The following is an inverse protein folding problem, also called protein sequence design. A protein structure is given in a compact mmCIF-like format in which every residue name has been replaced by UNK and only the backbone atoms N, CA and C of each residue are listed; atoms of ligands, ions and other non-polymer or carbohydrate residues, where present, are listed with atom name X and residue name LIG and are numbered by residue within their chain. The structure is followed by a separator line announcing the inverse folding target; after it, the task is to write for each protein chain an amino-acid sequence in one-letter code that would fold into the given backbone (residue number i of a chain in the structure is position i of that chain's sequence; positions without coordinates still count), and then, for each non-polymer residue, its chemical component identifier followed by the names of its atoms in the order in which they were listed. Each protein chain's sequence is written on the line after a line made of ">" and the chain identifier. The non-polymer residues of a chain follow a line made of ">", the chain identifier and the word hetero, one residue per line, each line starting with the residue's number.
data_IF_076052250023
#
_entry.id   IF_076052250023
#
_cell.length_a   1.000
_cell.length_b   1.000
_cell.length_c   1.000
_cell.angle_alpha   90.00
_cell.angle_beta   90.00
_cell.angle_gamma   90.00
#
_symmetry.space_group_name_H-M   'P 1'
#
loop_
_entity.id
_entity.type
_entity.pdbx_description
1 polymer ?
#
# COMPACT_ATOMS: atom_id res chain seq x y z
N UNK A 1 -12.80 18.04 7.92
CA UNK A 1 -12.61 17.38 7.07
C UNK A 1 -12.82 15.89 8.23
N UNK A 2 -12.95 14.84 7.81
CA UNK A 2 -13.02 13.56 8.85
C UNK A 2 -11.37 12.90 8.19
N UNK A 3 -11.30 12.14 9.40
CA UNK A 3 -9.71 11.60 9.59
C UNK A 3 -9.76 10.42 8.30
N UNK A 4 -10.73 9.65 8.23
CA UNK A 4 -10.66 8.81 7.19
C UNK A 4 -10.68 9.38 5.45
N UNK A 5 -11.31 10.59 5.67
CA UNK A 5 -10.68 11.75 4.31
C UNK A 5 -9.38 11.75 4.29
N UNK A 6 -8.89 12.43 5.40
CA UNK A 6 -7.42 12.96 5.17
C UNK A 6 -6.34 11.31 5.23
N UNK A 7 -6.80 10.28 5.74
CA UNK A 7 -6.10 9.28 5.67
C UNK A 7 -6.20 8.20 3.72
N UNK A 8 -7.16 9.03 3.49
CA UNK A 8 -7.10 8.24 1.79
C UNK A 8 -6.35 9.77 1.17
N UNK A 9 -6.26 10.74 1.45
CA UNK A 9 -5.43 11.52 0.75
C UNK A 9 -3.75 11.16 0.53
N UNK A 10 -3.20 10.75 2.03
CA UNK A 10 -2.30 10.07 2.41
C UNK A 10 -1.53 9.23 1.84
N UNK A 11 -2.43 8.05 2.02
CA UNK A 11 -2.29 7.03 0.72
C UNK A 11 -2.62 7.48 -0.49
N UNK A 12 -2.87 8.12 -1.55
CA UNK A 12 -2.77 8.77 -2.38
C UNK A 12 -1.71 9.11 -2.35
N UNK A 13 -0.99 10.21 -1.93
CA UNK A 13 0.02 11.12 -2.09
C UNK A 13 1.58 10.30 -1.81
N UNK A 14 1.29 8.78 -1.02
CA UNK A 14 2.24 7.93 -0.88
C UNK A 14 2.50 7.42 -1.93
N UNK A 15 1.70 6.68 -2.44
CA UNK A 15 1.09 6.03 -4.01
C UNK A 15 1.76 6.54 -5.04
N UNK A 16 1.59 8.04 -5.15
CA UNK A 16 2.24 8.82 -6.22
C UNK A 16 3.81 8.86 -6.01
N UNK A 17 4.28 9.06 -4.88
CA UNK A 17 5.58 9.00 -4.57
C UNK A 17 5.94 7.61 -4.61
N UNK A 18 5.24 6.23 -4.15
CA UNK A 18 6.11 5.23 -4.79
C UNK A 18 6.12 5.05 -6.83
N UNK A 19 4.85 5.65 -7.47
CA UNK A 19 4.76 5.21 -8.75
C UNK A 19 6.01 6.61 -9.26
N UNK A 20 6.22 7.72 -8.53
CA UNK A 20 7.72 8.61 -9.23
C UNK A 20 7.12 8.89 -10.68
N UNK A 21 6.41 9.23 -11.17
CA UNK A 21 6.17 9.46 -12.66
C UNK A 21 6.46 8.30 -13.77
N UNK A 22 7.18 7.06 -13.21
CA UNK A 22 7.15 5.94 -14.18
C UNK A 22 6.05 5.29 -14.74
N UNK A 23 6.08 5.16 -15.75
CA UNK A 23 4.69 4.65 -16.57
C UNK A 23 4.62 2.89 -15.72
N UNK A 24 3.20 2.97 -15.64
CA UNK A 24 2.90 1.56 -14.74
C UNK A 24 2.69 0.69 -15.51
N UNK A 25 2.65 0.54 -16.88
CA UNK A 25 2.90 -1.10 -17.49
C UNK A 25 3.96 -1.20 -17.93
N UNK A 26 4.56 -0.38 -18.32
CA UNK A 26 6.39 -0.31 -18.98
C UNK A 26 7.25 -0.83 -17.56
N UNK A 27 7.11 0.32 -16.47
CA UNK A 27 7.88 -0.43 -14.95
C UNK A 27 7.37 -0.96 -13.98
N UNK A 28 6.23 -1.45 -14.29
CA UNK A 28 5.48 -2.10 -13.25
C UNK A 28 6.22 -3.11 -12.25
N UNK A 29 7.37 -3.91 -12.54
CA UNK A 29 7.55 -4.50 -11.43
C UNK A 29 8.67 -3.29 -10.53
N UNK A 30 9.20 -2.35 -11.37
CA UNK A 30 10.41 -1.31 -10.35
C UNK A 30 9.28 -0.84 -9.56
N UNK A 31 8.15 -0.33 -9.96
CA UNK A 31 7.06 0.42 -9.45
C UNK A 31 7.04 -0.58 -8.08
N UNK A 32 6.60 -1.97 -8.08
CA UNK A 32 6.21 -3.20 -7.60
C UNK A 32 7.37 -2.94 -6.67
N UNK A 33 8.32 -3.66 -7.01
CA UNK A 33 10.00 -3.53 -5.71
C UNK A 33 10.08 -2.66 -4.86
N UNK A 34 9.44 -1.46 -5.73
CA UNK A 34 9.49 -0.21 -4.42
C UNK A 34 8.79 -0.03 -3.60
N UNK A 35 7.21 -0.68 -3.60
CA UNK A 35 6.46 -0.44 -2.80
C UNK A 35 5.88 -1.75 -1.66
N UNK A 36 7.03 -2.67 -2.28
CA UNK A 36 7.35 -3.90 -1.47
C UNK A 36 8.14 -3.12 0.00
N UNK A 37 9.42 -2.28 -1.01
CA UNK A 37 10.46 -1.92 0.43
C UNK A 37 9.81 -0.69 0.97
N UNK A 38 9.06 0.03 0.45
CA UNK A 38 8.19 1.11 1.24
C UNK A 38 7.63 0.10 2.55
N UNK A 39 6.50 -0.69 2.27
CA UNK A 39 6.08 -1.50 2.97
C UNK A 39 6.56 -1.94 4.60
N UNK A 40 7.68 -2.72 3.60
CA UNK A 40 9.08 -3.48 4.97
C UNK A 40 9.05 -2.30 5.87
N UNK A 41 9.67 -1.09 5.35
CA UNK A 41 10.28 0.46 5.56
C UNK A 41 9.26 0.59 6.85
N UNK A 42 7.91 0.73 6.34
CA UNK A 42 7.13 1.13 7.10
C UNK A 42 6.56 0.49 8.26
N UNK A 43 6.70 -1.04 8.40
CA UNK A 43 6.33 -2.10 9.22
C UNK A 43 7.56 -2.07 10.36
N UNK A 44 8.83 -1.86 9.80
CA UNK A 44 10.02 -1.90 10.47
C UNK A 44 9.71 -0.95 11.70
N UNK A 45 9.76 0.46 11.25
CA UNK A 45 8.92 1.51 11.95
C UNK A 45 8.62 1.39 12.94
N UNK A 46 7.42 1.18 12.64
CA UNK A 46 5.67 1.22 13.65
C UNK A 46 6.30 -0.20 14.43
N UNK A 47 6.88 -1.03 14.16
CA UNK A 47 7.07 -2.71 15.31
C UNK A 47 7.97 -2.62 15.96
N UNK A 48 9.02 -1.77 15.58
CA UNK A 48 10.54 -1.96 16.48
C UNK A 48 10.95 -3.32 15.99
N UNK A 49 10.73 -4.30 15.59
CA UNK A 49 11.17 -5.53 15.11
C UNK A 49 10.56 -5.86 13.95
N UNK A 50 11.99 -6.83 13.26
CA UNK A 50 11.63 -7.56 12.52
C UNK A 50 10.63 -8.85 12.25
N UNK A 51 10.46 -9.78 13.47
CA UNK A 51 9.56 -10.68 12.99
C UNK A 51 8.17 -10.33 13.36
N UNK A 52 7.80 -9.39 14.15
CA UNK A 52 6.63 -8.58 14.92
C UNK A 52 5.88 -8.11 13.38
N UNK A 53 7.18 -7.08 13.04
CA UNK A 53 6.73 -6.38 11.24
C UNK A 53 5.77 -7.63 10.68
N UNK A 54 6.98 -9.05 10.18
CA UNK A 54 6.43 -10.24 9.40
C UNK A 54 5.28 -10.63 9.64
N UNK A 55 4.83 -10.74 10.72
CA UNK A 55 3.48 -11.06 11.97
C UNK A 55 2.32 -10.11 11.52
N UNK A 56 2.89 -8.88 11.31
CA UNK A 56 2.06 -7.66 11.09
C UNK A 56 1.39 -7.53 9.55
N UNK A 57 2.73 -8.15 8.63
CA UNK A 57 2.46 -8.10 7.11
C UNK A 57 1.15 -8.69 7.24
N UNK A 58 1.11 -10.45 7.35
CA UNK A 58 0.72 -11.43 7.16
C UNK A 58 -0.97 -11.34 7.73
N UNK A 59 -0.88 -10.80 9.37
CA UNK A 59 -1.61 -10.90 9.70
C UNK A 59 -3.04 -10.11 9.99
N UNK A 60 -2.48 -8.67 9.28
CA UNK A 60 -3.29 -7.31 9.19
C UNK A 60 -3.21 -6.40 8.10
N UNK A 61 -1.44 -6.72 7.45
CA UNK A 61 -1.92 -5.51 6.39
C UNK A 61 -2.14 -6.40 5.16
N UNK A 62 -1.75 -7.89 4.66
CA UNK A 62 -2.61 -8.18 3.52
C UNK A 62 -3.89 -8.36 3.57
N UNK A 63 -4.98 -8.55 4.62
CA UNK A 63 -6.04 -8.84 4.79
C UNK A 63 -6.78 -7.61 4.45
N UNK A 64 -5.93 -6.78 4.81
CA UNK A 64 -6.44 -4.86 4.45
C UNK A 64 -6.28 -4.82 3.09
N UNK A 65 -5.21 -5.13 2.75
CA UNK A 65 -5.10 -4.50 1.19
C UNK A 65 -6.36 -5.24 0.32
N UNK A 66 -6.55 -6.64 0.53
CA UNK A 66 -7.86 -7.56 -0.32
C UNK A 66 -9.12 -6.81 -0.33
N UNK A 67 -9.54 -6.59 1.58
CA UNK A 67 -10.85 -5.56 1.55
C UNK A 67 -10.92 -4.42 0.53
N UNK A 68 -9.66 -3.84 0.45
CA UNK A 68 -9.47 -2.21 -0.41
C UNK A 68 -9.81 -2.82 -1.62
N UNK A 69 -9.29 -3.91 -2.18
CA UNK A 69 -9.31 -4.29 -3.49
C UNK A 69 -10.55 -4.96 -4.24
N UNK A 70 -11.27 -5.71 -3.13
CA UNK A 70 -12.50 -6.00 -3.09
C UNK A 70 -13.78 -4.77 -3.23
N UNK A 71 -13.16 -4.17 -2.52
CA UNK A 71 -13.91 -2.33 -2.26
C UNK A 71 -14.09 -1.63 -3.55
N UNK A 72 -12.69 -1.70 -4.34
CA UNK A 72 -12.01 -0.85 -5.61
C UNK A 72 -13.42 -1.70 -6.73
N UNK A 73 -12.83 -2.86 -6.80
CA UNK A 73 -14.00 -4.01 -7.85
C UNK A 73 -15.38 -4.03 -7.53
N UNK A 74 -16.09 -3.92 -5.98
CA UNK A 74 -17.39 -3.77 -6.25
C UNK A 74 -17.55 -2.53 -6.67
N UNK A 75 -17.27 -1.57 -6.79
CA UNK A 75 -17.37 -0.08 -7.51
C UNK A 75 -17.55 0.21 -8.42
N UNK A 76 -17.21 -0.99 -9.92
CA UNK A 76 -17.24 -1.00 -10.69
C UNK A 76 -15.55 -0.22 -11.24
N UNK A 77 -14.87 -0.54 -10.32
CA UNK A 77 -13.12 -0.70 -10.96
C UNK A 77 -12.73 -2.31 -11.94
N UNK A 78 -13.45 -2.29 -12.52
CA UNK A 78 -13.05 -3.50 -13.73
C UNK A 78 -12.18 -1.81 -14.75
N UNK A 79 -11.20 -2.51 -15.10
CA UNK A 79 -10.31 -1.89 -15.91
C UNK A 79 -11.39 -1.34 -17.14
#
# INVERSE_FOLDING_TARGET
>A
MSENVNDTLRAIAAAKTIIDGRDPIAKQAQILVTAEHAIAAVLVAVMGDARLAAGMLNNGLVPGIEERLSYYASKGGAA
#
